data_IF_104005562583
#
_entry.id   IF_104005562583
#
_cell.length_a   1.000
_cell.length_b   1.000
_cell.length_c   1.000
_cell.angle_alpha   90.00
_cell.angle_beta   90.00
_cell.angle_gamma   90.00
#
_symmetry.space_group_name_H-M   'P 1'
#
loop_
_entity.id
_entity.type
_entity.pdbx_description
1 polymer ?
#
# COMPACT_ATOMS: atom_id res chain seq x y z
N UNK A 1 -4.87 20.18 -5.07
CA UNK A 1 -6.78 19.91 -4.56
C UNK A 1 -6.60 18.61 -4.22
N UNK A 2 -6.99 18.84 -2.77
CA UNK A 2 -6.48 18.05 -1.62
C UNK A 2 -7.97 17.27 -1.81
N UNK A 3 -7.85 15.63 -1.75
CA UNK A 3 -9.09 14.93 -1.81
C UNK A 3 -9.52 15.20 -0.32
N UNK A 4 -10.89 15.68 -0.50
CA UNK A 4 -11.70 16.16 0.73
C UNK A 4 -11.98 15.26 1.43
N UNK A 5 -11.60 14.15 1.81
CA UNK A 5 -12.83 12.56 2.71
C UNK A 5 -12.13 12.68 4.03
N UNK A 6 -13.14 12.43 4.91
CA UNK A 6 -13.00 12.87 6.57
C UNK A 6 -13.54 11.87 6.92
N UNK A 7 -12.56 11.78 8.42
CA UNK A 7 -13.56 10.53 9.14
C UNK A 7 -15.11 11.28 9.50
N UNK A 8 -15.59 10.16 9.74
CA UNK A 8 -15.48 8.63 10.03
C UNK A 8 -15.74 8.07 8.36
N UNK A 9 -15.70 8.36 7.28
CA UNK A 9 -15.57 8.27 6.06
C UNK A 9 -16.48 9.08 5.29
N UNK A 10 -16.15 10.88 5.22
CA UNK A 10 -17.24 11.83 4.65
C UNK A 10 -16.81 12.72 3.94
N UNK A 11 -17.31 12.63 2.37
CA UNK A 11 -16.89 13.65 1.59
C UNK A 11 -18.05 14.20 0.43
N UNK A 12 -17.86 15.30 -0.03
CA UNK A 12 -19.02 15.49 -0.90
C UNK A 12 -19.49 15.20 -1.88
N UNK A 13 -19.65 14.00 -2.15
CA UNK A 13 -19.79 13.09 -3.27
C UNK A 13 -20.88 11.57 -2.87
N UNK A 14 -19.84 10.28 -3.31
CA UNK A 14 -20.65 9.57 -2.63
C UNK A 14 -20.48 8.35 -1.27
N UNK A 15 -19.17 9.27 -0.60
CA UNK A 15 -19.26 8.58 0.73
C UNK A 15 -20.47 8.31 1.31
N UNK A 16 -21.41 8.40 1.12
CA UNK A 16 -22.87 8.13 1.66
C UNK A 16 -23.05 6.67 1.55
N UNK A 17 -23.24 6.63 0.62
CA UNK A 17 -23.52 4.82 -0.37
C UNK A 17 -22.57 3.95 0.45
N UNK A 18 -22.01 4.21 0.96
CA UNK A 18 -20.47 3.59 1.91
C UNK A 18 -20.65 3.63 3.33
N UNK A 19 -22.03 3.64 4.20
CA UNK A 19 -22.12 3.90 5.18
C UNK A 19 -21.29 2.94 6.85
N UNK A 20 -20.61 2.01 6.16
CA UNK A 20 -19.76 1.00 7.12
C UNK A 20 -18.23 1.15 6.65
N UNK A 21 -18.30 2.18 6.42
CA UNK A 21 -16.73 2.80 6.08
C UNK A 21 -16.28 3.41 6.81
N UNK A 22 -14.77 3.23 7.44
CA UNK A 22 -14.22 4.14 7.99
C UNK A 22 -12.60 4.49 7.51
N UNK A 23 -12.71 5.51 7.62
CA UNK A 23 -11.16 6.31 7.00
C UNK A 23 -10.58 6.23 7.95
N UNK A 24 -9.13 5.41 7.44
CA UNK A 24 -7.83 5.36 8.61
C UNK A 24 -6.85 6.62 8.17
N UNK A 25 -6.54 6.67 7.01
CA UNK A 25 -5.65 8.21 6.87
C UNK A 25 -5.76 8.30 4.80
N UNK A 26 -5.50 9.66 4.52
CA UNK A 26 -5.50 9.70 3.14
C UNK A 26 -3.98 10.17 2.86
N UNK A 27 -3.20 9.91 1.85
CA UNK A 27 -1.67 10.75 1.59
C UNK A 27 -1.79 11.46 0.04
N UNK A 28 -1.43 12.37 -0.02
CA UNK A 28 -0.88 12.89 -1.33
C UNK A 28 0.31 13.35 -1.22
N UNK A 29 1.30 12.92 -2.21
CA UNK A 29 2.69 12.99 -2.30
C UNK A 29 3.26 14.25 -3.04
N UNK A 30 2.15 15.09 -3.91
CA UNK A 30 2.52 15.85 -4.52
C UNK A 30 3.21 16.14 -5.68
N UNK A 31 3.24 17.39 -6.74
CA UNK A 31 3.49 17.41 -7.90
C UNK A 31 5.69 17.23 -8.10
N UNK A 32 6.03 17.09 -6.84
CA UNK A 32 7.65 16.79 -6.76
C UNK A 32 7.55 15.20 -6.80
N UNK A 33 6.77 14.54 -6.48
CA UNK A 33 6.68 13.23 -5.60
C UNK A 33 5.77 12.28 -6.84
N UNK A 34 5.61 12.57 -8.04
CA UNK A 34 4.63 12.07 -8.77
C UNK A 34 3.36 12.07 -8.39
N UNK A 35 2.78 12.43 -7.55
CA UNK A 35 1.30 13.46 -7.10
C UNK A 35 0.46 12.54 -6.90
N UNK A 36 1.17 10.91 -6.10
CA UNK A 36 0.23 10.00 -6.05
C UNK A 36 -0.68 10.53 -4.62
N UNK A 37 -1.72 10.07 -4.49
CA UNK A 37 -2.85 10.65 -3.55
C UNK A 37 -3.66 9.40 -3.54
N UNK A 38 -3.86 9.26 -2.47
CA UNK A 38 -5.51 8.03 -1.96
C UNK A 38 -5.93 8.08 -0.91
N UNK A 39 -5.97 7.02 -0.73
CA UNK A 39 -6.69 6.75 1.39
C UNK A 39 -6.29 5.09 1.23
N UNK A 40 -6.46 5.34 3.13
CA UNK A 40 -6.40 3.50 3.10
C UNK A 40 -8.13 3.59 3.82
N UNK A 41 -9.22 2.80 3.96
CA UNK A 41 -10.35 2.95 4.49
C UNK A 41 -10.60 1.33 4.76
N UNK A 42 -11.22 1.34 6.25
CA UNK A 42 -12.04 -0.19 6.14
C UNK A 42 -13.40 -0.49 5.84
N UNK A 43 -13.89 -1.46 5.78
CA UNK A 43 -15.10 -1.71 5.04
C UNK A 43 -15.64 -2.98 5.83
N UNK A 44 -16.17 -2.32 7.71
CA UNK A 44 -16.52 -3.29 8.02
C UNK A 44 -17.82 -4.42 7.59
N UNK A 45 -18.61 -4.13 6.83
CA UNK A 45 -19.86 -4.74 6.29
C UNK A 45 -19.49 -5.87 5.08
N UNK A 46 -18.14 -5.53 4.78
CA UNK A 46 -17.75 -6.91 3.89
C UNK A 46 -16.23 -7.49 4.66
N UNK A 47 -15.59 -7.20 5.92
CA UNK A 47 -14.34 -7.57 6.29
C UNK A 47 -13.11 -7.21 5.64
N UNK A 48 -13.02 -5.92 5.05
CA UNK A 48 -12.01 -5.81 4.29
C UNK A 48 -11.22 -4.08 4.84
N UNK A 49 -9.74 -4.34 4.10
CA UNK A 49 -8.93 -3.01 4.08
C UNK A 49 -8.99 -2.45 2.90
N UNK A 50 -9.09 -1.56 2.55
CA UNK A 50 -9.04 -0.82 1.69
C UNK A 50 -7.75 -0.18 0.98
N UNK A 51 -7.10 -0.25 0.20
CA UNK A 51 -6.12 1.05 -0.35
C UNK A 51 -6.46 1.56 -1.38
N UNK A 52 -6.80 2.88 -1.71
CA UNK A 52 -7.53 3.22 -2.94
C UNK A 52 -6.29 4.33 -3.48
N UNK A 53 -6.21 3.83 -4.61
CA UNK A 53 -5.04 5.50 -5.05
C UNK A 53 -5.37 6.03 -6.36
N UNK A 54 -5.79 7.05 -6.00
CA UNK A 54 -6.19 8.29 -6.94
C UNK A 54 -4.64 8.32 -8.12
N UNK A 55 -5.22 8.04 -9.82
CA UNK A 55 -4.14 8.70 -10.61
C UNK A 55 -4.13 10.05 -10.51
N UNK A 56 -2.90 10.41 -10.99
CA UNK A 56 -2.46 11.92 -11.07
C UNK A 56 -3.51 12.52 -12.42
N UNK A 57 -3.98 14.02 -11.91
CA UNK A 57 -4.79 14.97 -13.06
C UNK A 57 -3.35 15.69 -13.87
N UNK A 58 -2.51 15.20 -14.26
CA UNK A 58 -1.60 15.81 -14.62
C UNK A 58 -0.80 14.95 -15.89
N UNK A 59 -2.20 14.11 -16.79
CA UNK A 59 -2.07 14.56 -18.33
C UNK A 59 -1.28 15.28 -19.18
N UNK A 60 -0.79 16.30 -18.44
CA UNK A 60 -0.05 17.69 -18.57
C UNK A 60 1.37 16.97 -18.95
N UNK A 61 1.90 16.38 -17.87
CA UNK A 61 3.27 15.54 -17.95
C UNK A 61 3.26 14.25 -18.67
N UNK A 62 1.98 13.46 -18.98
CA UNK A 62 1.53 12.37 -20.11
C UNK A 62 2.42 12.14 -21.66
N UNK A 63 2.18 14.02 -21.73
CA UNK A 63 2.62 14.19 -23.30
C UNK A 63 4.31 14.17 -23.41
N UNK A 64 5.05 13.87 -21.62
CA UNK A 64 6.67 14.06 -21.63
C UNK A 64 6.99 12.73 -21.65
N UNK A 65 6.14 11.77 -20.57
CA UNK A 65 6.63 10.80 -20.60
C UNK A 65 5.82 9.76 -21.39
N UNK A 66 5.47 10.12 -22.46
CA UNK A 66 4.77 8.78 -23.34
C UNK A 66 5.84 7.77 -23.90
N UNK A 67 7.69 7.92 -23.47
CA UNK A 67 8.64 7.20 -23.29
C UNK A 67 8.30 5.96 -22.17
N UNK A 68 8.13 4.65 -22.86
CA UNK A 68 7.40 3.42 -22.16
C UNK A 68 9.07 3.02 -21.44
N UNK A 69 9.97 3.92 -20.62
CA UNK A 69 11.10 3.24 -20.34
C UNK A 69 10.95 2.37 -19.42
N UNK A 70 11.42 1.46 -19.54
CA UNK A 70 11.31 0.31 -18.69
C UNK A 70 12.75 0.52 -17.36
N UNK A 71 12.37 0.30 -15.91
CA UNK A 71 12.82 0.05 -14.84
C UNK A 71 12.96 -1.16 -14.55
N UNK A 72 14.33 -1.55 -13.84
CA UNK A 72 14.38 -2.91 -13.29
C UNK A 72 13.20 -2.97 -12.43
N UNK A 73 12.34 -3.71 -11.91
CA UNK A 73 11.40 -4.25 -10.55
C UNK A 73 12.37 -4.72 -9.85
N UNK A 74 12.12 -3.99 -8.42
CA UNK A 74 12.54 -4.05 -7.60
C UNK A 74 11.51 -4.80 -6.15
N UNK A 75 11.69 -5.92 -5.86
CA UNK A 75 10.61 -6.40 -4.73
C UNK A 75 10.62 -5.46 -3.53
N UNK A 76 9.55 -5.92 -2.95
CA UNK A 76 9.26 -5.43 -1.44
C UNK A 76 9.59 -6.82 -0.46
N UNK A 77 9.96 -6.50 0.73
CA UNK A 77 11.05 -5.88 0.95
C UNK A 77 12.14 -6.06 -0.18
N UNK A 78 13.39 -5.42 -0.30
CA UNK A 78 14.56 -5.50 -1.19
C UNK A 78 15.45 -6.89 -0.22
N UNK A 79 16.15 -7.13 -1.19
CA UNK A 79 16.95 -8.25 -1.47
C UNK A 79 18.03 -8.38 -0.01
N UNK A 80 18.55 -6.72 0.59
CA UNK A 80 19.24 -6.59 1.52
C UNK A 80 18.25 -7.00 3.22
N UNK A 81 17.27 -7.58 2.77
CA UNK A 81 16.56 -7.62 4.27
C UNK A 81 17.16 -9.01 4.90
N UNK A 82 17.96 -8.82 5.79
CA UNK A 82 18.51 -9.97 6.63
C UNK A 82 17.72 -10.40 6.97
N UNK A 83 17.14 -11.75 6.99
CA UNK A 83 16.76 -12.55 7.41
C UNK A 83 17.53 -13.47 8.10
N UNK A 84 17.78 -13.69 9.66
CA UNK A 84 18.59 -14.23 10.06
C UNK A 84 17.39 -15.51 10.46
N UNK A 85 17.59 -16.48 9.78
CA UNK A 85 17.22 -18.36 10.08
C UNK A 85 18.13 -18.23 10.98
N UNK A 86 17.76 -19.29 12.22
CA UNK A 86 18.77 -19.87 12.83
C UNK A 86 17.59 -20.74 12.89
N UNK A 87 17.27 -22.23 12.08
CA UNK A 87 17.06 -23.40 12.70
C UNK A 87 16.02 -23.94 13.40
N UNK A 88 14.66 -24.35 12.84
CA UNK A 88 14.54 -25.92 12.89
C UNK A 88 13.66 -26.09 14.43
N UNK A 89 12.21 -26.21 14.34
CA UNK A 89 11.37 -27.20 15.54
C UNK A 89 10.96 -26.33 16.58
N UNK A 90 9.63 -26.65 16.25
CA UNK A 90 8.40 -26.68 17.71
C UNK A 90 8.13 -25.62 18.64
N UNK A 91 6.70 -25.67 18.90
CA UNK A 91 6.03 -25.01 19.62
C UNK A 91 5.71 -23.32 19.72
N UNK A 92 4.54 -22.97 18.90
CA UNK A 92 4.03 -21.97 18.97
C UNK A 92 3.07 -21.93 20.59
N UNK A 93 3.78 -22.17 21.55
CA UNK A 93 3.45 -21.55 22.82
C UNK A 93 3.41 -20.21 23.48
N UNK A 94 2.50 -18.96 23.36
CA UNK A 94 2.97 -17.45 23.15
C UNK A 94 3.88 -17.38 24.57
N UNK A 95 4.16 -15.93 24.04
CA UNK A 95 4.75 -15.07 24.88
C UNK A 95 5.39 -13.21 24.48
N UNK A 96 5.45 -12.49 25.09
CA UNK A 96 4.85 -11.36 24.49
C UNK A 96 5.72 -10.26 23.73
N UNK A 97 4.61 -9.26 23.33
CA UNK A 97 5.28 -8.05 22.64
C UNK A 97 6.59 -7.07 23.35
N UNK A 98 7.66 -7.17 22.48
CA UNK A 98 8.60 -5.96 22.46
C UNK A 98 8.99 -5.41 20.80
N UNK A 99 8.52 -3.45 21.05
CA UNK A 99 8.25 -2.84 19.49
C UNK A 99 9.26 -3.44 18.57
N UNK A 100 8.60 -3.29 17.30
CA UNK A 100 9.53 -3.70 15.74
C UNK A 100 8.71 -4.10 14.97
N UNK A 101 7.89 -3.43 14.07
CA UNK A 101 7.14 -4.02 12.94
C UNK A 101 8.39 -4.84 12.21
N UNK A 102 7.93 -6.15 12.61
CA UNK A 102 8.39 -7.33 11.54
C UNK A 102 7.22 -7.10 10.33
N UNK A 103 7.85 -7.51 9.69
CA UNK A 103 6.82 -7.62 8.11
C UNK A 103 6.68 -9.23 8.54
N UNK A 104 5.62 -9.02 8.05
CA UNK A 104 4.75 -10.57 8.23
C UNK A 104 5.66 -11.73 7.29
N UNK A 105 6.30 -13.08 7.84
CA UNK A 105 6.95 -13.93 7.42
C UNK A 105 6.38 -14.40 6.09
N UNK A 106 7.07 -13.68 4.65
CA UNK A 106 7.53 -13.89 3.59
C UNK A 106 7.72 -15.62 3.34
N UNK A 107 6.52 -15.99 3.46
CA UNK A 107 6.82 -17.66 2.80
C UNK A 107 7.92 -17.57 1.75
N UNK A 108 9.02 -18.33 1.66
CA UNK A 108 10.05 -18.72 0.95
C UNK A 108 9.87 -19.31 -0.30
N UNK A 109 8.49 -19.09 -0.50
CA UNK A 109 8.13 -19.51 -2.34
C UNK A 109 7.38 -18.72 -2.66
N UNK A 110 7.33 -16.81 -2.60
CA UNK A 110 7.13 -16.06 -3.13
C UNK A 110 8.03 -15.96 -4.36
N UNK A 111 7.07 -16.67 -5.85
CA UNK A 111 8.22 -16.67 -7.05
C UNK A 111 8.86 -15.12 -7.28
N UNK A 112 9.68 -15.24 -7.09
CA UNK A 112 10.77 -13.65 -7.14
C UNK A 112 10.63 -13.54 -8.75
N UNK A 113 10.23 -12.56 -9.42
CA UNK A 113 9.82 -11.79 -10.35
C UNK A 113 11.23 -11.86 -11.10
N UNK A 114 12.33 -12.51 -11.44
CA UNK A 114 13.87 -12.46 -12.39
C UNK A 114 13.64 -11.48 -13.32
N UNK A 115 14.29 -10.43 -13.39
CA UNK A 115 14.65 -9.62 -14.85
C UNK A 115 13.51 -9.14 -15.06
N UNK A 116 12.36 -8.72 -14.38
CA UNK A 116 10.58 -7.93 -14.41
C UNK A 116 11.44 -6.63 -14.49
N UNK A 117 10.48 -5.99 -15.76
CA UNK A 117 10.84 -4.60 -15.61
C UNK A 117 9.31 -4.02 -15.82
N UNK A 118 9.28 -2.50 -15.23
CA UNK A 118 8.64 -2.14 -15.02
C UNK A 118 8.43 -0.54 -15.17
N UNK A 119 7.25 0.07 -15.74
CA UNK A 119 7.38 1.89 -16.22
C UNK A 119 7.65 2.24 -14.91
N UNK A 120 8.96 3.24 -15.17
CA UNK A 120 9.60 4.04 -14.48
C UNK A 120 8.72 4.72 -13.84
N UNK A 121 7.72 5.36 -14.16
CA UNK A 121 6.64 6.52 -13.51
C UNK A 121 6.00 5.72 -12.74
N UNK A 122 5.77 4.50 -12.30
CA UNK A 122 5.06 3.34 -12.02
C UNK A 122 5.54 3.28 -10.56
N UNK A 123 7.10 2.32 -11.02
CA UNK A 123 8.07 2.52 -9.82
C UNK A 123 8.27 3.53 -9.03
N UNK A 124 8.01 4.71 -9.60
CA UNK A 124 8.80 5.56 -8.63
C UNK A 124 7.32 6.03 -7.91
N UNK A 125 6.19 6.41 -8.32
CA UNK A 125 5.09 6.40 -7.64
C UNK A 125 4.86 5.45 -6.81
N UNK A 126 5.02 4.07 -6.66
CA UNK A 126 5.29 3.29 -5.14
C UNK A 126 6.24 3.62 -4.90
N UNK A 127 7.40 3.55 -5.04
CA UNK A 127 8.36 3.76 -4.13
C UNK A 127 8.38 5.38 -3.45
N UNK A 128 7.80 6.30 -4.09
CA UNK A 128 7.47 7.45 -3.30
C UNK A 128 6.08 7.02 -2.17
N UNK A 129 5.24 6.81 -2.82
CA UNK A 129 3.93 6.35 -1.85
C UNK A 129 4.14 5.04 -0.81
N UNK A 130 4.88 4.46 -1.20
CA UNK A 130 4.76 3.01 0.03
C UNK A 130 5.86 3.33 1.60
N UNK A 131 6.34 4.57 1.53
CA UNK A 131 7.28 5.08 2.71
C UNK A 131 5.84 5.53 3.54
N UNK A 132 4.19 6.27 3.10
CA UNK A 132 3.83 6.92 3.38
C UNK A 132 2.23 5.64 3.81
N UNK A 133 2.14 4.79 3.33
CA UNK A 133 1.34 3.91 3.93
C UNK A 133 1.58 2.84 4.15
N UNK A 134 2.80 2.29 4.33
CA UNK A 134 2.99 0.73 4.92
C UNK A 134 2.64 0.63 6.52
N UNK A 135 2.88 2.14 6.93
CA UNK A 135 3.01 1.83 8.43
C UNK A 135 1.75 1.59 8.94
N UNK A 136 0.61 2.59 8.13
CA UNK A 136 -0.87 2.54 8.34
C UNK A 136 -1.34 1.15 7.97
N UNK A 137 -0.95 0.67 6.79
CA UNK A 137 -1.46 -0.43 6.41
C UNK A 137 -0.63 -1.70 7.26
N UNK A 138 0.19 -1.63 7.64
CA UNK A 138 0.38 -2.63 8.42
C UNK A 138 0.34 -2.95 9.76
N UNK A 139 -0.18 -2.37 10.38
CA UNK A 139 -1.16 -1.54 11.45
C UNK A 139 -2.36 -2.33 11.25
N UNK A 140 -3.16 -2.17 10.21
CA UNK A 140 -4.75 -2.86 10.09
C UNK A 140 -4.35 -3.62 9.54
N UNK A 141 -3.58 -4.27 8.61
CA UNK A 141 -3.54 -5.72 8.81
C UNK A 141 -3.59 -6.96 9.82
N UNK A 142 -2.97 -6.28 11.04
CA UNK A 142 -2.20 -6.45 12.29
C UNK A 142 -3.51 -6.64 13.37
N UNK A 143 -4.58 -5.52 13.40
CA UNK A 143 -5.78 -5.00 14.22
C UNK A 143 -6.55 -5.82 13.49
N UNK A 144 -6.55 -6.06 12.16
CA UNK A 144 -8.19 -6.71 11.42
C UNK A 144 -7.60 -7.76 10.58
N UNK A 145 -7.02 -8.81 11.19
CA UNK A 145 -6.01 -10.41 10.73
C UNK A 145 -7.22 -11.25 9.82
N UNK A 146 -8.26 -11.07 9.69
CA UNK A 146 -9.63 -11.61 9.34
C UNK A 146 -10.30 -10.98 7.88
N UNK A 147 -9.99 -9.62 7.96
CA UNK A 147 -10.00 -8.84 6.59
C UNK A 147 -9.13 -9.04 5.72
N UNK A 148 -9.58 -9.21 4.64
CA UNK A 148 -9.30 -9.56 3.20
C UNK A 148 -8.69 -7.83 2.62
N UNK A 149 -7.38 -7.75 1.93
CA UNK A 149 -6.63 -6.72 1.69
C UNK A 149 -7.40 -6.75 0.42
N UNK A 150 -7.66 -5.11 0.11
CA UNK A 150 -8.37 -4.84 -1.23
C UNK A 150 -7.61 -3.54 -1.99
N UNK A 151 -6.79 -4.03 -3.42
CA UNK A 151 -6.41 -2.61 -3.68
C UNK A 151 -6.82 -2.30 -4.98
N UNK A 152 -7.60 -0.78 -5.21
CA UNK A 152 -8.02 0.23 -6.12
C UNK A 152 -7.91 1.22 -6.50
N UNK A 153 -8.19 1.35 -7.69
CA UNK A 153 -6.94 2.47 -8.49
C UNK A 153 -7.92 2.84 -9.46
N UNK A 154 -8.31 3.71 -10.12
CA UNK A 154 -8.89 4.58 -11.05
C UNK A 154 -8.03 5.30 -11.54
N UNK A 155 -7.90 5.44 -12.89
CA UNK A 155 -7.19 6.15 -14.10
C UNK A 155 -7.85 7.97 -14.31
#
# INVERSE_FOLDING_TARGET
>A
KTLFIAKPFTCLSRCKDFPQFELITTWDTGPLLSDSAGYIALDHGKARIIVAFRGTYSLANTVADLSTIPQKYEPYPGEDGHVIEQRSSQHYLGKPLQDGFSPPPQSSNENKCHNCTVHTGFQRSWSNTRAAILPHLQQQLFLYSDYKLNLVSNS
#
